data_IF_443505096332
#
_entry.id   IF_443505096332
#
_cell.length_a   1.000
_cell.length_b   1.000
_cell.length_c   1.000
_cell.angle_alpha   90.00
_cell.angle_beta   90.00
_cell.angle_gamma   90.00
#
_symmetry.space_group_name_H-M   'P 1'
#
loop_
_entity.id
_entity.type
_entity.pdbx_description
1 polymer ?
#
# COMPACT_ATOMS: atom_id res chain seq x y z
N UNK A 1 -19.30 8.00 9.53
CA UNK A 1 -18.53 7.93 7.94
C UNK A 1 -19.55 7.82 6.88
N UNK A 2 -19.84 8.86 5.95
CA UNK A 2 -20.55 8.55 5.35
C UNK A 2 -20.07 7.64 4.24
N UNK A 3 -21.00 6.72 3.44
CA UNK A 3 -20.21 5.79 2.28
C UNK A 3 -19.29 6.47 1.16
N UNK A 4 -19.31 7.64 1.08
CA UNK A 4 -18.59 8.29 0.05
C UNK A 4 -17.57 8.26 1.05
N UNK A 5 -17.46 9.29 2.11
CA UNK A 5 -16.07 9.25 2.46
C UNK A 5 -15.11 7.96 3.01
N UNK A 6 -15.75 6.93 2.65
CA UNK A 6 -15.17 5.43 3.59
C UNK A 6 -14.95 5.46 1.62
N UNK A 7 -15.55 5.39 0.51
CA UNK A 7 -14.87 5.14 -0.71
C UNK A 7 -13.40 5.87 -1.38
N UNK A 8 -14.03 7.26 -0.73
CA UNK A 8 -12.63 8.24 -1.02
C UNK A 8 -11.30 7.66 -0.37
N UNK A 9 -11.69 7.68 0.96
CA UNK A 9 -11.01 7.01 1.78
C UNK A 9 -10.00 5.45 1.35
N UNK A 10 -10.91 4.50 0.54
CA UNK A 10 -10.35 3.64 0.17
C UNK A 10 -9.25 4.01 -0.89
N UNK A 11 -9.92 4.61 -2.01
CA UNK A 11 -9.30 5.18 -3.06
C UNK A 11 -8.08 5.88 -2.85
N UNK A 12 -8.00 6.70 -1.56
CA UNK A 12 -6.67 7.13 -1.59
C UNK A 12 -5.51 5.93 -0.80
N UNK A 13 -5.79 5.00 -0.06
CA UNK A 13 -5.23 3.68 0.51
C UNK A 13 -4.56 3.43 -0.76
N UNK A 14 -5.93 2.66 -1.94
CA UNK A 14 -5.38 2.31 -2.69
C UNK A 14 -4.38 2.75 -3.71
N UNK A 15 -4.11 4.35 -3.96
CA UNK A 15 -3.54 5.12 -4.62
C UNK A 15 -2.03 4.48 -3.92
N UNK A 16 -2.03 4.74 -2.78
CA UNK A 16 -0.71 4.85 -1.70
C UNK A 16 0.23 3.66 -1.77
N UNK A 17 -0.81 2.61 -2.04
CA UNK A 17 -0.07 1.02 -1.83
C UNK A 17 0.63 0.41 -3.20
N UNK A 18 -0.63 0.90 -4.49
CA UNK A 18 0.22 0.84 -5.49
C UNK A 18 1.57 1.85 -5.53
N UNK A 19 1.78 2.96 -5.22
CA UNK A 19 2.97 3.92 -5.01
C UNK A 19 4.00 2.78 -4.37
N UNK A 20 3.84 2.71 -3.18
CA UNK A 20 4.67 1.41 -2.47
C UNK A 20 5.12 0.35 -2.94
N UNK A 21 4.21 -0.19 -4.03
CA UNK A 21 4.40 -1.66 -4.65
C UNK A 21 5.83 -1.04 -5.71
N UNK A 22 5.38 0.03 -6.45
CA UNK A 22 6.04 0.99 -7.62
C UNK A 22 7.63 0.89 -6.73
N UNK A 23 7.70 1.60 -5.47
CA UNK A 23 8.78 2.15 -5.38
C UNK A 23 9.72 0.56 -4.90
N UNK A 24 8.92 -0.47 -4.19
CA UNK A 24 9.90 -2.09 -3.68
C UNK A 24 10.01 -2.43 -5.10
N UNK A 25 9.69 -2.17 -6.12
CA UNK A 25 9.93 -2.51 -7.51
C UNK A 25 11.18 -2.21 -8.30
N UNK A 26 11.32 -0.59 -7.88
CA UNK A 26 12.29 -0.22 -8.23
C UNK A 26 13.83 -0.41 -7.27
N UNK A 27 13.19 -0.92 -6.03
CA UNK A 27 14.43 -1.14 -5.07
C UNK A 27 14.68 -2.48 -5.76
N UNK A 28 13.87 -3.58 -5.94
CA UNK A 28 14.21 -4.77 -6.71
C UNK A 28 15.13 -5.04 -7.90
N UNK A 29 15.21 -4.23 -8.60
CA UNK A 29 15.23 -4.04 -9.94
C UNK A 29 16.82 -3.61 -9.70
N UNK A 30 16.41 -2.40 -9.00
CA UNK A 30 18.42 -1.78 -8.91
C UNK A 30 18.77 -2.29 -7.76
N UNK A 31 18.79 -2.99 -6.68
CA UNK A 31 19.79 -4.11 -5.79
C UNK A 31 19.03 -2.72 -4.32
N UNK A 32 18.87 -3.48 -3.50
CA UNK A 32 18.63 -3.03 -2.21
C UNK A 32 19.73 -2.35 -1.63
N UNK A 33 21.31 -2.53 -2.13
CA UNK A 33 22.67 -1.39 -1.77
C UNK A 33 22.75 -0.47 -2.44
N UNK A 34 21.80 -0.15 -3.65
CA UNK A 34 22.19 1.20 -4.43
C UNK A 34 21.40 1.55 -4.09
N UNK A 35 20.57 1.96 -3.25
CA UNK A 35 19.38 3.03 -2.36
C UNK A 35 20.12 4.62 -2.34
N UNK A 36 19.80 5.49 -3.06
CA UNK A 36 19.54 6.69 -2.58
C UNK A 36 18.68 7.20 -1.61
N UNK A 37 19.42 8.32 -0.58
CA UNK A 37 18.97 9.19 0.33
C UNK A 37 17.01 9.42 0.00
N UNK A 38 17.17 9.91 -1.14
CA UNK A 38 15.71 10.19 -1.78
C UNK A 38 14.82 8.76 -1.54
N UNK A 39 15.00 8.10 -2.26
CA UNK A 39 13.89 6.81 -2.22
C UNK A 39 13.96 6.33 -0.88
N UNK A 40 14.96 6.11 0.23
CA UNK A 40 14.83 6.20 1.73
C UNK A 40 14.08 6.86 1.72
N UNK A 41 14.03 8.27 2.14
CA UNK A 41 13.28 9.04 2.01
C UNK A 41 11.23 9.37 1.88
N UNK A 42 11.14 8.95 0.76
CA UNK A 42 10.04 8.41 0.17
C UNK A 42 9.55 7.55 0.32
N UNK A 43 10.77 6.22 0.85
CA UNK A 43 9.89 5.21 1.66
C UNK A 43 9.21 5.36 2.71
N UNK A 44 9.90 5.92 3.99
CA UNK A 44 10.18 6.67 4.57
C UNK A 44 8.38 7.26 5.05
N UNK A 45 8.06 8.22 4.35
CA UNK A 45 7.23 9.06 4.32
C UNK A 45 5.53 8.48 4.02
N UNK A 46 5.88 7.02 2.80
CA UNK A 46 4.67 6.38 2.72
C UNK A 46 4.50 5.58 4.03
N UNK A 47 5.54 4.70 4.34
CA UNK A 47 5.81 3.75 5.83
C UNK A 47 4.81 5.14 6.65
N UNK A 48 5.14 5.98 6.82
CA UNK A 48 4.43 6.78 8.08
C UNK A 48 2.84 7.37 7.65
N UNK A 49 2.69 7.01 6.61
CA UNK A 49 1.17 7.28 5.90
C UNK A 49 0.02 6.06 6.17
N UNK A 50 0.87 4.59 6.31
CA UNK A 50 0.12 3.62 6.08
C UNK A 50 -0.47 3.54 8.21
N UNK A 51 0.31 4.25 9.16
CA UNK A 51 -0.74 4.45 9.97
C UNK A 51 -2.02 4.94 10.08
N UNK A 52 -2.20 6.10 9.19
CA UNK A 52 -2.91 7.00 8.88
C UNK A 52 -4.54 6.33 8.07
N UNK A 53 -4.04 5.31 7.33
CA UNK A 53 -5.09 4.43 7.00
C UNK A 53 -4.83 3.26 7.72
N UNK A 54 -4.92 3.15 9.01
CA UNK A 54 -5.14 1.88 9.64
C UNK A 54 -4.59 0.70 9.35
N UNK A 55 -3.25 0.79 8.70
CA UNK A 55 -2.44 -0.51 8.40
C UNK A 55 -0.79 -0.19 9.02
N UNK A 56 -1.46 -0.52 10.44
CA UNK A 56 -0.03 0.60 11.20
C UNK A 56 0.80 -0.41 11.45
N UNK A 57 0.54 -1.93 11.32
CA UNK A 57 1.52 -3.05 11.04
C UNK A 57 2.36 -3.14 9.94
N UNK A 58 1.51 -3.21 8.63
CA UNK A 58 2.45 -2.30 7.30
C UNK A 58 3.55 -1.69 7.31
N UNK A 59 3.14 0.08 8.33
CA UNK A 59 4.23 0.71 8.13
C UNK A 59 5.80 0.03 9.14
N UNK A 60 4.85 -0.54 10.38
CA UNK A 60 5.59 -1.53 11.37
C UNK A 60 6.71 -2.21 10.53
N UNK A 61 6.53 -2.90 9.63
CA UNK A 61 6.97 -3.71 8.70
C UNK A 61 8.37 -3.21 8.00
N UNK A 62 7.77 -2.14 7.12
CA UNK A 62 8.09 -0.57 6.78
C UNK A 62 9.38 -0.52 7.06
N UNK A 63 8.66 0.41 8.57
CA UNK A 63 9.88 0.83 9.26
C UNK A 63 11.54 -0.05 9.71
N UNK A 64 11.31 -1.65 9.81
CA UNK A 64 12.07 -2.34 10.07
C UNK A 64 12.79 -2.81 8.72
N UNK A 65 12.10 -2.34 7.75
CA UNK A 65 13.12 -2.65 6.64
C UNK A 65 13.94 -1.28 5.82
N UNK A 66 13.37 -0.52 6.34
CA UNK A 66 14.01 0.91 6.47
C UNK A 66 15.39 0.94 7.21
N UNK A 67 15.29 0.30 8.91
CA UNK A 67 16.76 -0.02 9.51
C UNK A 67 17.34 -0.69 8.68
N UNK A 68 16.77 -2.06 8.34
CA UNK A 68 18.04 -2.97 7.76
C UNK A 68 18.40 -2.26 6.46
N UNK A 69 18.02 -1.57 5.66
CA UNK A 69 18.54 -1.03 4.72
C UNK A 69 19.72 0.19 5.06
N UNK A 70 18.95 0.93 5.88
CA UNK A 70 20.69 1.83 6.63
C UNK A 70 21.58 1.41 7.28
N UNK A 71 21.31 0.07 7.59
CA UNK A 71 22.29 -0.29 7.98
C UNK A 71 23.44 -1.64 7.24
N UNK A 72 22.78 -1.71 5.89
CA UNK A 72 23.39 -2.44 5.36
C UNK A 72 23.09 -3.77 5.27
N UNK A 73 22.14 -4.12 6.24
CA UNK A 73 22.08 -5.72 6.71
C UNK A 73 21.80 -6.18 5.55
N UNK A 74 21.96 -7.81 5.75
CA UNK A 74 21.11 -8.91 4.62
C UNK A 74 20.46 -9.53 4.66
N UNK A 75 19.80 -9.10 5.68
CA UNK A 75 18.26 -9.67 6.21
C UNK A 75 17.30 -8.60 5.46
N UNK A 76 17.67 -7.84 5.05
CA UNK A 76 16.97 -6.43 4.33
C UNK A 76 16.07 -7.17 3.19
N UNK A 77 16.65 -8.06 2.43
CA UNK A 77 16.29 -8.99 1.50
C UNK A 77 14.83 -9.58 1.70
N UNK A 78 15.58 -10.45 3.15
CA UNK A 78 13.95 -11.39 3.52
C UNK A 78 12.92 -9.98 3.86
N UNK A 79 13.00 -8.99 4.56
CA UNK A 79 12.49 -8.27 5.00
C UNK A 79 11.55 -7.56 3.60
N UNK A 80 12.20 -7.15 2.93
CA UNK A 80 11.93 -6.67 1.56
C UNK A 80 10.75 -7.40 0.93
N UNK A 81 10.95 -8.87 1.11
CA UNK A 81 10.35 -10.04 0.51
C UNK A 81 8.82 -9.99 1.30
N UNK A 82 8.88 -9.79 2.59
CA UNK A 82 7.68 -9.92 3.26
C UNK A 82 7.31 -8.72 3.54
N UNK A 83 7.35 -7.66 3.40
CA UNK A 83 6.73 -6.30 3.12
C UNK A 83 5.97 -6.41 1.83
N UNK A 84 6.60 -6.96 0.65
CA UNK A 84 5.77 -6.87 -0.52
C UNK A 84 5.05 -7.92 -0.48
N UNK A 85 5.25 -9.19 0.00
CA UNK A 85 3.73 -9.79 -0.18
C UNK A 85 2.80 -9.25 0.81
N UNK A 86 2.98 -8.60 1.83
CA UNK A 86 2.16 -8.03 2.55
C UNK A 86 1.31 -7.06 2.28
N UNK A 87 1.78 -6.60 1.49
CA UNK A 87 1.34 -5.35 0.93
C UNK A 87 0.63 -5.59 -0.41
N UNK A 88 1.21 -6.67 -1.04
CA UNK A 88 0.44 -7.02 -2.53
C UNK A 88 -1.29 -8.06 -1.80
N UNK A 89 -1.22 -7.90 -0.71
CA UNK A 89 -2.49 -8.81 -0.60
C UNK A 89 -3.34 -7.49 0.12
N UNK A 90 -2.46 -6.37 0.79
CA UNK A 90 -3.19 -5.53 1.03
C UNK A 90 -3.90 -4.35 -0.22
N UNK A 91 -3.13 -4.75 -0.94
CA UNK A 91 -3.66 -4.21 -2.17
C UNK A 91 -5.05 -5.03 -2.77
N UNK A 92 -4.91 -6.08 -2.92
CA UNK A 92 -5.90 -6.78 -3.08
C UNK A 92 -6.82 -6.64 -2.24
N UNK A 93 -7.25 -6.31 -1.17
CA UNK A 93 -8.16 -6.61 -0.44
C UNK A 93 -8.67 -5.11 -0.64
N UNK A 94 -8.02 -3.88 -0.90
CA UNK A 94 -8.84 -2.62 -0.57
C UNK A 94 -9.01 -2.48 -2.33
N UNK A 95 -9.04 -3.12 -3.51
CA UNK A 95 -9.44 -3.36 -4.70
C UNK A 95 -10.41 -4.03 -5.02
N UNK A 96 -10.61 -5.15 -4.22
CA UNK A 96 -11.56 -6.17 -3.65
C UNK A 96 -13.33 -5.56 -3.32
N UNK A 97 -12.85 -4.64 -2.59
CA UNK A 97 -13.73 -3.67 -1.68
C UNK A 97 -14.03 -2.89 -2.64
N UNK A 98 -13.23 -1.66 -3.01
CA UNK A 98 -14.12 -0.64 -4.10
C UNK A 98 -14.84 -1.43 -4.93
N UNK A 99 -14.41 -2.20 -5.87
CA UNK A 99 -14.98 -3.55 -6.77
C UNK A 99 -16.42 -3.74 -6.41
N UNK A 100 -16.13 -4.46 -5.09
CA UNK A 100 -17.66 -4.60 -4.26
C UNK A 100 -18.53 -3.54 -4.22
N UNK A 101 -18.02 -2.47 -3.70
CA UNK A 101 -18.82 -1.53 -3.06
C UNK A 101 -19.27 -0.73 -4.76
N UNK A 102 -18.95 -0.67 -5.95
CA UNK A 102 -19.00 -0.26 -7.36
C UNK A 102 -20.31 -0.86 -8.03
N UNK A 103 -19.99 -2.40 -7.93
CA UNK A 103 -20.82 -3.62 -8.27
C UNK A 103 -22.21 -3.15 -7.78
N UNK A 104 -21.90 -3.06 -5.66
CA UNK A 104 -23.62 -3.34 -5.53
C UNK A 104 -24.33 -1.62 -5.90
N UNK A 105 -23.38 -0.56 -6.18
CA UNK A 105 -23.95 0.98 -6.34
C UNK A 105 -24.73 0.69 -7.66
N UNK A 106 -24.32 -0.57 -9.38
CA UNK A 106 -24.46 -0.54 -10.48
C UNK A 106 -25.81 -1.33 -10.26
N UNK A 107 -26.09 -2.05 -9.17
CA UNK A 107 -26.97 -3.37 -8.95
C UNK A 107 -28.82 -2.17 -8.29
N UNK A 108 -28.35 -1.45 -7.48
CA UNK A 108 -28.80 -0.18 -7.00
C UNK A 108 -29.69 0.94 -8.22
N UNK A 109 -28.95 1.02 -8.78
CA UNK A 109 -28.72 1.71 -10.06
C UNK A 109 -29.89 1.54 -11.00
N UNK A 110 -29.16 -0.10 -11.61
CA UNK A 110 -30.39 -0.74 -12.30
C UNK A 110 -31.53 -1.16 -11.89
N UNK A 111 -31.85 -1.47 -10.54
CA UNK A 111 -33.05 -1.44 -9.66
C UNK A 111 -34.35 0.04 -9.98
N UNK A 112 -33.25 1.04 -9.82
CA UNK A 112 -33.91 2.35 -9.85
C UNK A 112 -34.77 2.82 -11.78
N UNK A 113 -33.93 2.62 -12.31
CA UNK A 113 -34.20 2.63 -13.71
C UNK A 113 -35.41 1.66 -14.25
N UNK A 114 -36.02 0.69 -13.29
CA UNK A 114 -37.05 -0.33 -14.10
C UNK A 114 -38.17 0.40 -13.40
N UNK A 115 -38.24 1.28 -12.29
CA UNK A 115 -39.68 1.55 -11.75
C UNK A 115 -40.06 2.88 -12.14
#
# INVERSE_FOLDING_TARGET
MSQHETDEACGEALAMVIALNSLLDQLWVRGLRALDSETLARLQARADGLASLGAEHLGAQFRSLLQLLCEGDRGAATAAFSARASLRVFERLLSLRMTGAQLAAGFTAAASDHD
#
